data_IF_410111638968
#
_entry.id   IF_410111638968
#
_cell.length_a   1.000
_cell.length_b   1.000
_cell.length_c   1.000
_cell.angle_alpha   90.00
_cell.angle_beta   90.00
_cell.angle_gamma   90.00
#
_symmetry.space_group_name_H-M   'P 1'
#
loop_
_entity.id
_entity.type
_entity.pdbx_description
1 polymer ?
#
# COMPACT_ATOMS: atom_id res chain seq x y z
N UNK A 1 -16.91 15.16 10.74
CA UNK A 1 -15.65 16.09 10.67
C UNK A 1 -15.06 15.75 12.13
N UNK A 2 -15.75 15.81 13.41
CA UNK A 2 -15.19 15.60 14.39
C UNK A 2 -14.74 13.96 14.47
N UNK A 3 -14.56 12.96 13.94
CA UNK A 3 -13.74 11.83 14.21
C UNK A 3 -12.47 11.37 13.10
N UNK A 4 -12.49 12.15 11.87
CA UNK A 4 -11.24 13.17 11.51
C UNK A 4 -10.02 13.91 12.06
N UNK A 5 -11.17 14.96 12.98
CA UNK A 5 -10.03 15.90 13.49
C UNK A 5 -9.35 15.72 14.80
N UNK A 6 -10.26 14.36 15.67
CA UNK A 6 -9.72 13.21 16.62
C UNK A 6 -8.30 12.42 15.71
N UNK A 7 -8.42 11.70 14.59
CA UNK A 7 -7.51 10.99 14.60
C UNK A 7 -5.94 11.50 14.06
N UNK A 8 -6.35 13.01 13.14
CA UNK A 8 -5.25 13.64 12.69
C UNK A 8 -4.90 14.95 13.88
N UNK A 9 -4.97 15.09 15.11
CA UNK A 9 -5.02 15.69 16.10
C UNK A 9 -4.82 17.39 15.66
N UNK A 10 -5.15 17.35 14.59
CA UNK A 10 -4.74 18.44 14.14
C UNK A 10 -6.22 19.66 13.14
N UNK A 11 -6.39 21.19 12.73
CA UNK A 11 -7.77 20.96 11.88
C UNK A 11 -7.79 20.35 10.86
N UNK A 12 -8.98 20.06 9.99
CA UNK A 12 -8.99 19.83 8.48
C UNK A 12 -8.40 21.09 7.65
N UNK A 13 -8.52 22.32 7.86
CA UNK A 13 -7.80 22.92 6.97
C UNK A 13 -6.64 23.56 6.91
N UNK A 14 -5.94 22.69 7.80
CA UNK A 14 -4.34 22.94 7.44
C UNK A 14 -3.80 21.45 6.30
N UNK A 15 -4.88 20.87 6.14
CA UNK A 15 -4.52 20.02 4.90
C UNK A 15 -5.19 20.33 3.79
N UNK A 16 -4.68 19.56 2.93
CA UNK A 16 -4.55 19.41 1.09
C UNK A 16 -5.11 18.51 0.69
N UNK A 17 -6.13 18.35 0.41
CA UNK A 17 -6.91 16.91 0.00
C UNK A 17 -7.08 16.70 -1.75
N UNK A 18 -6.19 15.49 -2.02
CA UNK A 18 -5.80 15.16 -3.37
C UNK A 18 -6.98 13.72 -3.59
N UNK A 19 -7.09 13.63 -4.88
CA UNK A 19 -8.01 12.21 -5.18
C UNK A 19 -6.63 10.89 -5.56
N UNK A 20 -6.82 9.74 -5.43
CA UNK A 20 -5.86 9.08 -5.94
C UNK A 20 -7.16 7.71 -6.14
N UNK A 21 -6.56 6.03 -6.47
CA UNK A 21 -7.32 5.37 -6.73
C UNK A 21 -6.61 4.24 -6.93
N UNK A 22 -6.98 2.64 -6.74
CA UNK A 22 -6.31 1.71 -7.11
C UNK A 22 -7.14 0.81 -7.30
N UNK A 23 -6.90 0.31 -8.61
CA UNK A 23 -7.46 -0.99 -9.62
C UNK A 23 -6.29 -2.00 -9.96
N UNK A 24 -6.98 -3.28 -8.96
CA UNK A 24 -6.87 -4.25 -8.88
C UNK A 24 -7.45 -5.09 -10.32
N UNK A 25 -6.94 -5.26 -11.49
CA UNK A 25 -7.63 -6.52 -12.50
C UNK A 25 -7.28 -8.18 -12.19
N UNK A 26 -8.22 -8.86 -12.50
CA UNK A 26 -8.13 -10.08 -12.28
C UNK A 26 -7.05 -10.86 -12.71
N UNK A 27 -6.62 -11.52 -12.02
CA UNK A 27 -4.90 -12.69 -12.07
C UNK A 27 -3.88 -11.34 -11.71
N UNK A 28 -4.12 -10.29 -11.89
CA UNK A 28 -2.74 -9.16 -11.40
C UNK A 28 -2.17 -9.95 -10.40
N UNK A 29 -0.25 -10.25 -9.86
CA UNK A 29 -0.20 -10.50 -9.32
C UNK A 29 0.14 -9.66 -7.99
N UNK A 30 0.32 -10.40 -6.77
CA UNK A 30 0.52 -9.14 -5.65
C UNK A 30 1.38 -8.03 -5.85
N UNK A 31 1.36 -6.83 -5.50
CA UNK A 31 2.39 -6.02 -4.91
C UNK A 31 3.71 -6.12 -4.25
N UNK A 32 4.70 -5.66 -4.31
CA UNK A 32 5.54 -5.97 -3.26
C UNK A 32 5.43 -5.04 -2.31
N UNK A 33 5.57 -5.35 -0.70
CA UNK A 33 5.51 -3.89 0.37
C UNK A 33 6.52 -2.75 -0.43
N UNK A 34 5.60 -1.51 0.15
CA UNK A 34 5.98 -0.74 0.40
C UNK A 34 5.57 0.61 1.17
N UNK A 35 6.42 1.75 1.11
CA UNK A 35 5.33 3.01 1.75
C UNK A 35 5.40 3.66 0.85
N UNK A 36 3.96 5.06 0.82
CA UNK A 36 3.45 5.91 0.28
C UNK A 36 4.57 7.34 -0.15
N UNK A 37 5.15 7.29 0.65
CA UNK A 37 5.91 8.33 0.67
C UNK A 37 7.32 8.67 2.20
N UNK A 38 7.63 9.21 2.49
CA UNK A 38 8.93 9.76 3.19
C UNK A 38 8.11 9.72 4.55
N UNK A 39 8.80 9.42 5.32
CA UNK A 39 8.69 9.02 6.64
C UNK A 39 8.51 10.24 7.71
N UNK A 40 9.07 11.29 7.61
CA UNK A 40 8.38 12.68 8.12
C UNK A 40 7.86 13.17 7.68
N UNK A 41 7.00 13.08 6.28
CA UNK A 41 5.70 13.89 6.05
C UNK A 41 4.52 13.48 6.69
N UNK A 42 3.61 14.29 6.73
CA UNK A 42 2.28 13.80 7.65
C UNK A 42 1.73 13.93 6.59
N UNK A 43 1.05 12.26 5.93
CA UNK A 43 0.08 12.20 4.93
C UNK A 43 -0.92 10.91 5.14
N UNK A 44 -2.17 11.01 5.51
CA UNK A 44 -2.82 10.18 5.48
C UNK A 44 -3.68 9.56 3.95
N UNK A 45 -3.78 8.64 4.23
CA UNK A 45 -4.75 8.16 3.17
C UNK A 45 -5.76 7.31 3.87
N UNK A 46 -7.47 8.31 2.72
CA UNK A 46 -8.53 7.63 3.26
C UNK A 46 -9.33 7.14 1.97
N UNK A 47 -9.00 5.17 1.95
CA UNK A 47 -9.61 4.46 1.14
C UNK A 47 -11.13 3.99 1.56
N UNK A 48 -11.91 4.93 0.48
CA UNK A 48 -13.10 3.87 0.32
C UNK A 48 -13.51 2.83 -0.41
N UNK A 49 -14.37 1.51 0.00
CA UNK A 49 -14.52 0.66 -0.18
C UNK A 49 -15.82 1.37 -1.56
N UNK A 50 -15.29 0.77 -3.12
CA UNK A 50 -17.11 1.20 -3.75
C UNK A 50 -17.67 -0.16 -3.69
N UNK A 51 -16.92 -1.33 -3.19
CA UNK A 51 -17.56 -2.49 -3.83
C UNK A 51 -16.68 -3.17 -2.18
N UNK A 52 -17.86 -4.83 -2.42
CA UNK A 52 -17.23 -5.41 -1.68
C UNK A 52 -15.73 -6.06 -1.94
N UNK A 53 -14.93 -5.94 -1.17
CA UNK A 53 -13.47 -6.31 -0.98
C UNK A 53 -13.11 -7.76 -0.29
N UNK A 54 -13.21 -8.78 -1.01
CA UNK A 54 -12.78 -10.13 0.27
C UNK A 54 -11.51 -10.24 0.07
N UNK A 55 -11.25 -11.43 0.87
CA UNK A 55 -9.84 -12.05 0.82
C UNK A 55 -9.55 -12.73 -0.69
N UNK A 56 -10.31 -12.65 -1.91
CA UNK A 56 -9.72 -13.39 -3.37
C UNK A 56 -10.34 -12.23 -3.82
N UNK A 57 -10.82 -10.82 -3.65
CA UNK A 57 -10.78 -9.67 -4.57
C UNK A 57 -9.51 -8.34 -4.71
N UNK A 58 -8.02 -8.89 -4.27
CA UNK A 58 -7.61 -8.22 -4.13
C UNK A 58 -7.15 -7.62 -3.26
N UNK A 59 -7.27 -7.27 -1.62
CA UNK A 59 -7.68 -6.85 -0.70
C UNK A 59 -6.31 -5.65 -0.05
N UNK A 60 -6.57 -5.02 0.61
CA UNK A 60 -5.16 -4.67 1.23
C UNK A 60 -4.70 -5.53 2.44
N UNK A 61 -2.94 -5.47 2.70
CA UNK A 61 -2.37 -6.16 3.36
C UNK A 61 -1.72 -5.40 4.08
N UNK A 62 -1.54 -4.99 5.12
CA UNK A 62 -0.95 -4.01 5.99
C UNK A 62 0.03 -4.64 7.22
N UNK A 63 0.98 -4.02 7.30
CA UNK A 63 2.23 -4.64 8.48
C UNK A 63 1.73 -3.56 10.01
N UNK A 64 1.44 -4.26 11.00
CA UNK A 64 1.14 -3.57 12.14
C UNK A 64 2.90 -3.01 12.75
N UNK A 65 2.25 -1.89 13.59
CA UNK A 65 3.73 -1.83 14.61
C UNK A 65 5.00 -1.56 13.82
N UNK A 66 5.12 -0.85 12.76
CA UNK A 66 5.97 -0.38 11.98
C UNK A 66 6.29 1.26 11.62
N UNK A 67 4.80 1.63 11.86
CA UNK A 67 4.99 2.85 11.61
C UNK A 67 5.34 4.18 12.31
N UNK A 68 5.98 3.78 13.80
CA UNK A 68 6.29 4.91 14.47
C UNK A 68 7.93 5.16 13.96
N UNK A 69 8.48 4.44 13.63
CA UNK A 69 9.96 4.74 12.84
C UNK A 69 9.98 4.25 11.67
N UNK A 70 11.25 4.79 10.99
CA UNK A 70 11.69 4.57 9.82
C UNK A 70 12.61 3.29 9.48
N UNK A 71 11.88 2.25 9.00
CA UNK A 71 12.74 1.14 8.91
C UNK A 71 12.60 0.70 7.03
N UNK A 72 14.43 1.03 7.18
CA UNK A 72 14.68 0.35 5.76
C UNK A 72 13.95 -0.51 5.17
N UNK A 73 14.10 -0.90 3.58
CA UNK A 73 13.29 -1.93 3.49
C UNK A 73 13.75 -3.39 3.35
N UNK A 74 15.09 -3.34 3.56
CA UNK A 74 16.27 -4.69 3.83
C UNK A 74 15.57 -5.09 5.15
N UNK A 75 15.45 -4.05 6.00
CA UNK A 75 15.49 -4.13 7.41
C UNK A 75 13.94 -4.63 7.58
N UNK A 76 12.55 -4.39 6.90
CA UNK A 76 11.49 -4.63 7.18
C UNK A 76 11.39 -6.24 6.03
N UNK A 77 12.37 -6.31 4.99
CA UNK A 77 12.22 -7.54 4.71
C UNK A 77 12.58 -8.85 5.39
N UNK A 78 13.82 -8.75 6.42
CA UNK A 78 13.59 -9.73 7.10
C UNK A 78 13.39 -9.95 8.17
N UNK A 79 12.26 -9.16 8.58
CA UNK A 79 11.37 -9.03 9.91
C UNK A 79 10.26 -9.60 10.31
N UNK A 80 10.03 -10.83 11.14
CA UNK A 80 8.77 -11.43 11.37
C UNK A 80 7.88 -10.51 11.87
N UNK A 81 7.48 -9.18 11.03
CA UNK A 81 6.28 -8.57 11.87
C UNK A 81 4.95 -9.05 11.22
N UNK A 82 3.94 -9.05 12.19
CA UNK A 82 2.94 -9.37 11.78
C UNK A 82 1.99 -8.68 10.72
N UNK A 83 1.79 -9.58 9.86
CA UNK A 83 0.76 -8.87 8.52
C UNK A 83 -0.69 -9.30 8.38
N UNK A 84 -1.34 -8.51 8.20
CA UNK A 84 -3.13 -8.35 8.18
C UNK A 84 -3.42 -8.30 7.18
N UNK A 85 -4.62 -9.20 6.62
CA UNK A 85 -5.13 -8.60 5.38
C UNK A 85 -6.50 -8.01 6.19
N UNK A 86 -7.18 -6.59 5.13
CA UNK A 86 -7.98 -6.27 5.65
C UNK A 86 -9.40 -6.06 4.54
N UNK A 87 -9.97 -7.19 4.28
CA UNK A 87 -11.11 -7.12 3.89
C UNK A 87 -12.10 -6.04 4.11
N UNK A 88 -12.89 -5.12 3.03
CA UNK A 88 -13.53 -4.57 3.53
C UNK A 88 -15.24 -4.27 2.79
N UNK A 89 -16.35 -4.26 3.59
CA UNK A 89 -17.64 -3.94 2.72
C UNK A 89 -17.75 -2.84 1.92
N UNK A 90 -18.23 -2.92 1.23
CA UNK A 90 -18.79 -1.51 0.36
C UNK A 90 -19.15 -0.31 0.81
N UNK A 91 -18.60 0.39 0.91
CA UNK A 91 -19.08 1.92 2.17
C UNK A 91 -18.07 1.79 3.08
N UNK A 92 -17.53 0.87 3.64
CA UNK A 92 -16.00 0.75 4.80
C UNK A 92 -15.34 1.87 4.04
N UNK A 93 -14.45 2.45 4.99
CA UNK A 93 -13.61 3.20 5.15
C UNK A 93 -12.50 3.12 5.76
N UNK A 94 -10.89 2.80 4.86
CA UNK A 94 -9.83 2.11 5.58
C UNK A 94 -8.83 4.07 5.80
N UNK A 95 -8.71 4.26 6.55
CA UNK A 95 -7.85 5.38 7.29
C UNK A 95 -6.40 4.88 7.69
N UNK A 96 -5.39 5.30 6.60
CA UNK A 96 -3.60 4.77 7.72
C UNK A 96 -2.95 5.67 7.05
N UNK A 97 -1.97 5.74 7.83
CA UNK A 97 -1.03 6.83 7.63
C UNK A 97 -0.35 6.36 5.85
N UNK A 98 0.34 7.44 5.49
CA UNK A 98 1.31 6.73 3.89
C UNK A 98 2.66 6.02 4.69
N UNK A 99 3.46 6.03 5.69
CA UNK A 99 4.35 5.41 6.01
C UNK A 99 3.89 3.20 6.73
N UNK A 100 2.99 3.65 6.33
CA UNK A 100 2.58 2.01 6.76
C UNK A 100 2.78 1.20 5.95
N UNK A 101 4.04 -0.03 6.50
CA UNK A 101 4.33 -0.93 5.12
C UNK A 101 2.98 -1.70 4.90
N UNK A 102 2.57 -1.82 3.78
CA UNK A 102 1.51 -1.77 2.93
C UNK A 102 1.95 -2.72 1.33
N UNK A 103 0.68 -3.49 0.80
CA UNK A 103 0.60 -4.08 -0.60
C UNK A 103 -0.72 -4.43 -0.92
N UNK A 104 -1.46 -4.36 -2.24
CA UNK A 104 -2.52 -4.64 -2.39
C UNK A 104 -1.75 -6.25 -2.70
N UNK A 105 -3.07 -7.41 -2.82
CA UNK A 105 -2.95 -8.58 -2.54
C UNK A 105 -3.10 -8.56 -3.94
N UNK A 106 -3.12 -10.32 -4.32
CA UNK A 106 -3.67 -10.89 -5.58
C UNK A 106 -5.33 -10.87 -5.72
N UNK A 107 -5.40 -10.35 -6.52
CA UNK A 107 -7.11 -10.40 -6.94
C UNK A 107 -6.86 -11.96 -7.97
N UNK A 108 -7.67 -12.57 -7.10
CA UNK A 108 -8.23 -14.05 -7.71
C UNK A 108 -9.76 -13.97 -8.42
N UNK A 109 -10.54 -13.20 -7.87
CA UNK A 109 -11.77 -12.86 -8.38
C UNK A 109 -11.82 -12.35 -10.28
N UNK A 110 -12.92 -12.55 -10.87
CA UNK A 110 -13.23 -12.67 -11.89
C UNK A 110 -13.47 -10.73 -12.40
N UNK A 111 -13.68 -9.86 -11.07
CA UNK A 111 -13.85 -8.77 -11.39
C UNK A 111 -12.77 -8.00 -10.93
N UNK A 112 -12.47 -6.62 -11.65
CA UNK A 112 -11.96 -5.56 -11.10
C UNK A 112 -12.35 -5.02 -10.02
N UNK A 113 -11.17 -5.23 -9.35
CA UNK A 113 -11.60 -4.09 -7.56
C UNK A 113 -10.91 -2.97 -8.15
N UNK A 114 -11.80 -2.10 -7.28
CA UNK A 114 -11.36 -0.82 -7.45
C UNK A 114 -11.48 -0.03 -6.02
N UNK A 115 -10.75 0.78 -5.77
CA UNK A 115 -10.67 1.41 -4.01
C UNK A 115 -9.98 2.83 -4.42
N UNK A 116 -11.18 3.93 -4.44
CA UNK A 116 -10.78 5.10 -3.85
C UNK A 116 -10.65 5.59 -3.09
N UNK A 117 -9.26 6.47 -3.49
CA UNK A 117 -8.65 7.21 -2.53
C UNK A 117 -8.32 8.28 -2.18
N UNK A 118 -8.37 9.11 -1.00
CA UNK A 118 -7.86 10.46 -0.84
C UNK A 118 -7.08 10.70 0.06
N UNK A 119 -6.05 11.42 -0.86
CA UNK A 119 -4.19 11.80 0.41
C UNK A 119 -5.08 12.79 0.52
N UNK A 120 -4.83 13.01 1.94
CA UNK A 120 -4.69 13.92 3.17
C UNK A 120 -3.05 14.67 3.15
N UNK A 121 -2.48 15.42 2.83
CA UNK A 121 -1.63 16.22 3.08
C UNK A 121 -1.25 17.19 3.78
N UNK A 122 -0.96 17.32 4.97
CA UNK A 122 -0.61 18.35 5.92
C UNK A 122 0.59 19.32 4.80
N UNK A 123 -0.67 21.00 4.94
CA UNK A 123 0.17 21.86 4.29
C UNK A 123 0.98 22.52 4.15
N UNK A 124 1.51 22.17 5.73
CA UNK A 124 3.35 22.53 5.71
C UNK A 124 4.83 21.28 5.35
N UNK A 125 4.00 20.00 4.74
CA UNK A 125 4.83 19.42 3.81
C UNK A 125 5.75 20.29 2.88
N UNK A 126 6.72 19.97 2.77
CA UNK A 126 7.35 19.52 1.03
C UNK A 126 7.11 19.03 -0.22
N UNK A 127 6.59 18.18 0.31
CA UNK A 127 5.89 16.99 -0.13
C UNK A 127 5.51 17.29 -1.73
N UNK A 128 5.69 17.77 -2.63
CA UNK A 128 5.55 18.02 -4.21
C UNK A 128 4.90 16.50 -4.73
N UNK A 129 3.50 16.58 -5.09
CA UNK A 129 2.73 15.45 -5.27
C UNK A 129 3.37 15.25 -6.91
N UNK A 130 3.74 14.08 -7.05
CA UNK A 130 3.82 14.07 -8.52
C UNK A 130 2.67 13.54 -9.48
N UNK A 131 2.26 13.40 -8.82
CA UNK A 131 0.52 13.38 -9.62
C UNK A 131 -0.24 14.65 -9.76
N UNK A 132 0.19 15.68 -8.98
CA UNK A 132 -0.53 17.17 -9.57
C UNK A 132 -0.92 17.44 -10.51
N UNK A 133 -0.68 17.03 -12.01
CA UNK A 133 -0.89 17.42 -12.91
C UNK A 133 -1.11 16.50 -14.47
N UNK A 134 -1.29 14.62 -13.92
CA UNK A 134 -1.25 13.89 -14.33
C UNK A 134 -2.50 13.29 -14.33
N UNK A 135 -3.79 13.42 -15.56
CA UNK A 135 -4.43 12.35 -15.93
C UNK A 135 -4.43 11.11 -15.91
N UNK A 136 -2.79 10.30 -16.01
CA UNK A 136 -2.37 9.10 -16.25
C UNK A 136 -2.03 8.41 -15.46
N UNK A 137 -2.64 7.10 -15.74
CA UNK A 137 -2.60 6.08 -15.04
C UNK A 137 -1.36 5.59 -15.04
N UNK A 138 -1.02 5.73 -13.70
CA UNK A 138 0.34 5.03 -13.36
C UNK A 138 0.46 3.12 -13.70
N UNK A 139 1.26 2.78 -13.87
CA UNK A 139 1.43 1.59 -13.86
C UNK A 139 2.80 0.95 -12.98
N UNK A 140 2.53 0.48 -11.67
CA UNK A 140 3.43 0.40 -11.17
C UNK A 140 3.95 -1.14 -11.55
N UNK A 141 5.38 -1.22 -11.62
CA UNK A 141 6.17 -2.65 -12.25
C UNK A 141 6.67 -2.94 -11.14
N UNK A 142 6.22 -3.38 -10.05
CA UNK A 142 6.46 -3.85 -8.80
C UNK A 142 5.42 -5.21 -8.11
N UNK A 143 5.23 -5.60 -8.91
CA UNK A 143 4.34 -6.90 -9.29
C UNK A 143 4.58 -8.07 -9.47
N UNK A 144 4.42 -9.46 -8.42
CA UNK A 144 5.09 -10.43 -8.46
C UNK A 144 3.94 -11.37 -9.59
N UNK A 145 4.49 -11.65 -11.02
CA UNK A 145 3.60 -12.82 -12.04
C UNK A 145 2.44 -13.42 -11.18
N UNK A 146 1.74 -13.78 -11.87
CA UNK A 146 0.93 -14.75 -11.62
C UNK A 146 0.93 -15.94 -12.08
N UNK A 147 2.09 -16.36 -12.38
CA UNK A 147 2.94 -17.76 -13.17
C UNK A 147 3.05 -17.95 -11.60
N UNK A 148 3.61 -19.61 -12.25
CA UNK A 148 4.06 -20.41 -11.19
C UNK A 148 5.19 -19.83 -10.49
N UNK A 149 6.21 -19.34 -11.62
CA UNK A 149 7.41 -18.84 -11.03
C UNK A 149 7.21 -17.49 -10.26
N UNK A 150 6.33 -16.69 -10.28
CA UNK A 150 5.93 -15.53 -9.82
C UNK A 150 5.36 -15.90 -7.54
N UNK A 151 4.34 -17.18 -8.18
CA UNK A 151 3.70 -17.47 -7.12
C UNK A 151 5.17 -17.80 -6.07
N UNK A 152 6.22 -18.55 -6.61
CA UNK A 152 7.42 -19.08 -5.46
C UNK A 152 8.01 -17.89 -5.35
N UNK A 153 8.03 -16.93 -5.93
CA UNK A 153 9.11 -15.72 -5.45
C UNK A 153 7.77 -14.82 -4.58
N UNK A 154 6.80 -14.51 -4.59
CA UNK A 154 5.82 -14.02 -3.91
C UNK A 154 6.01 -15.12 -2.11
N UNK A 155 5.77 -16.15 -2.41
CA UNK A 155 5.57 -17.35 -1.28
C UNK A 155 7.50 -17.19 -0.98
N UNK A 156 8.32 -16.97 -1.04
CA UNK A 156 10.00 -16.80 -0.62
C UNK A 156 10.17 -15.08 -0.17
N UNK A 157 9.26 -14.30 -0.62
CA UNK A 157 9.07 -13.29 -0.35
C UNK A 157 8.59 -12.80 1.24
N UNK A 158 7.55 -13.20 1.42
CA UNK A 158 6.63 -13.33 2.15
C UNK A 158 6.92 -14.13 3.39
N UNK A 159 7.27 -15.17 3.11
CA UNK A 159 7.49 -16.35 4.35
C UNK A 159 9.18 -16.36 4.30
N UNK A 160 10.10 -16.47 3.46
CA UNK A 160 11.42 -16.22 3.85
C UNK A 160 12.25 -15.02 3.22
N UNK A 161 11.85 -13.83 4.04
CA UNK A 161 12.43 -12.97 3.31
C UNK A 161 13.92 -12.38 3.18
N UNK A 162 14.67 -12.72 3.93
CA UNK A 162 16.17 -13.19 4.01
C UNK A 162 16.26 -14.04 2.73
N UNK A 163 15.81 -15.17 2.33
CA UNK A 163 16.15 -15.13 1.46
C UNK A 163 16.40 -15.16 -0.01
N UNK A 164 14.94 -14.19 -0.20
CA UNK A 164 14.48 -13.28 -0.75
C UNK A 164 15.63 -11.83 -1.13
N UNK A 165 16.35 -11.80 -0.68
CA UNK A 165 17.26 -10.37 -0.14
C UNK A 165 18.30 -11.05 -0.65
N UNK A 166 18.97 -12.53 -0.15
CA UNK A 166 19.94 -12.82 -0.78
C UNK A 166 19.85 -13.20 -2.42
N UNK A 167 18.64 -13.21 -2.88
CA UNK A 167 18.51 -13.74 -4.30
C UNK A 167 18.48 -12.46 -4.94
N UNK A 168 17.85 -11.22 -3.99
CA UNK A 168 18.33 -10.00 -5.03
C UNK A 168 19.74 -9.46 -4.92
N UNK A 169 20.18 -9.61 -3.75
CA UNK A 169 21.86 -9.45 -3.73
C UNK A 169 22.67 -9.97 -4.67
N UNK A 170 22.71 -11.32 -4.78
CA UNK A 170 23.11 -11.89 -5.70
C UNK A 170 22.65 -11.53 -7.49
N UNK A 171 21.21 -11.74 -7.82
CA UNK A 171 21.65 -10.69 -9.23
C UNK A 171 21.49 -9.42 -8.98
N UNK A 172 22.20 -8.76 -8.56
CA UNK A 172 22.78 -7.50 -8.44
C UNK A 172 24.43 -7.01 -9.04
N UNK A 173 24.49 -8.66 -8.75
CA UNK A 173 26.48 -8.92 -8.73
C UNK A 173 26.49 -9.48 -10.22
N UNK A 174 25.76 -10.11 -10.64
CA UNK A 174 25.45 -10.50 -11.73
C UNK A 174 24.71 -10.09 -12.70
#
# INVERSE_FOLDING_TARGET
NDVIIKILNKPVKDFRLDHAGNLSFPGKGSQQFHTDGNFEDTMYLISVATQNITYDSGPTEIVTNLHQSKTPYWKFIISKKKKEIIPLKKGDILIRKHCIWHRGTINRSDNSRFLLTYLLHEKSNKFHNKFDNSSEIIFYNNFFKSDVKGKIKEFLYVKFGFIFFLYKFMRSIF
#
